data_IF_054900072781
#
_entry.id   IF_054900072781
#
_cell.length_a   1.000
_cell.length_b   1.000
_cell.length_c   1.000
_cell.angle_alpha   90.00
_cell.angle_beta   90.00
_cell.angle_gamma   90.00
#
_symmetry.space_group_name_H-M   'P 1'
#
loop_
_entity.id
_entity.type
_entity.pdbx_description
1 polymer ?
#
# COMPACT_ATOMS: atom_id res chain seq x y z
N UNK A 1 27.97 2.38 -15.39
CA UNK A 1 29.18 1.71 -14.65
C UNK A 1 28.45 0.28 -14.65
N UNK A 2 28.56 -0.69 -15.86
CA UNK A 2 27.90 -1.76 -15.81
C UNK A 2 29.38 -2.74 -16.67
N UNK A 3 29.59 -3.63 -16.09
CA UNK A 3 30.63 -5.05 -16.35
C UNK A 3 29.94 -6.65 -16.31
N UNK A 4 29.87 -6.81 -17.57
CA UNK A 4 29.57 -8.20 -17.32
C UNK A 4 30.08 -9.26 -16.64
N UNK A 5 29.76 -10.22 -15.74
CA UNK A 5 30.32 -11.70 -15.87
C UNK A 5 29.65 -13.12 -16.23
N UNK A 6 29.76 -13.71 -17.01
CA UNK A 6 29.26 -14.56 -17.62
C UNK A 6 30.18 -15.50 -16.82
N UNK A 7 28.81 -16.71 -16.48
CA UNK A 7 29.11 -18.08 -16.27
C UNK A 7 27.90 -19.37 -15.85
N UNK A 8 28.28 -20.36 -16.52
CA UNK A 8 27.79 -21.61 -16.45
C UNK A 8 27.48 -21.96 -15.00
N UNK A 9 26.76 -23.34 -14.39
CA UNK A 9 26.45 -24.35 -14.31
C UNK A 9 25.58 -24.88 -13.92
N UNK A 10 25.06 -26.20 -14.26
CA UNK A 10 24.42 -27.35 -14.09
C UNK A 10 23.62 -28.03 -12.48
N UNK A 11 22.68 -27.70 -13.29
CA UNK A 11 21.73 -28.52 -12.16
C UNK A 11 21.98 -29.92 -11.81
N UNK A 12 21.89 -30.49 -10.38
CA UNK A 12 21.79 -31.81 -9.65
C UNK A 12 20.91 -31.85 -8.80
N UNK A 13 19.55 -32.38 -8.60
CA UNK A 13 19.32 -33.44 -7.86
C UNK A 13 19.46 -34.21 -7.36
N UNK A 14 19.48 -34.59 -5.97
CA UNK A 14 19.06 -35.81 -5.77
C UNK A 14 18.30 -35.92 -4.60
N UNK A 15 17.11 -36.95 -3.78
CA UNK A 15 16.60 -36.67 -3.52
C UNK A 15 16.58 -38.48 -2.53
N UNK A 16 16.77 -38.58 -1.68
CA UNK A 16 17.04 -40.27 -0.60
C UNK A 16 17.47 -39.43 0.98
N UNK A 17 16.64 -39.47 2.00
CA UNK A 17 15.95 -40.63 2.43
C UNK A 17 16.37 -41.73 3.53
N UNK A 18 16.55 -41.18 4.35
CA UNK A 18 16.92 -42.51 5.40
C UNK A 18 16.22 -42.17 6.65
N UNK A 19 15.09 -42.71 7.36
CA UNK A 19 14.75 -42.91 9.24
C UNK A 19 15.63 -43.54 9.68
N UNK A 20 16.18 -43.49 10.55
CA UNK A 20 16.69 -44.71 11.51
C UNK A 20 16.57 -44.18 13.00
N UNK A 21 15.54 -44.84 13.57
CA UNK A 21 15.12 -44.95 14.98
C UNK A 21 16.10 -45.78 16.03
N UNK A 22 16.44 -44.46 17.02
CA UNK A 22 17.30 -45.27 17.96
C UNK A 22 16.39 -45.00 19.49
N UNK A 23 16.76 -46.03 20.31
CA UNK A 23 15.88 -45.74 21.35
C UNK A 23 17.15 -45.30 22.37
N UNK A 24 16.81 -44.02 22.96
CA UNK A 24 17.83 -43.48 24.00
C UNK A 24 17.26 -43.66 25.35
N UNK A 25 18.03 -44.04 26.02
CA UNK A 25 18.18 -44.43 27.51
C UNK A 25 17.78 -43.20 28.34
N UNK A 26 16.79 -42.92 28.84
CA UNK A 26 16.39 -41.96 30.42
C UNK A 26 16.96 -42.33 31.36
N UNK A 27 17.95 -41.25 31.75
CA UNK A 27 18.24 -41.21 33.25
C UNK A 27 17.60 -40.16 34.05
N UNK A 28 16.74 -40.14 34.93
CA UNK A 28 16.54 -39.36 35.70
C UNK A 28 17.36 -38.54 36.64
N UNK A 29 17.49 -37.34 36.40
CA UNK A 29 17.41 -36.25 37.34
C UNK A 29 16.86 -34.74 37.51
N UNK A 30 16.40 -35.34 38.55
CA UNK A 30 15.25 -34.21 39.33
C UNK A 30 15.82 -33.08 39.40
N UNK A 31 15.72 -31.80 37.99
CA UNK A 31 16.49 -30.62 38.23
C UNK A 31 14.78 -29.68 38.32
N UNK A 32 14.88 -29.08 39.37
CA UNK A 32 13.87 -28.21 39.62
C UNK A 32 13.75 -27.34 38.43
N UNK A 33 12.68 -27.94 38.32
CA UNK A 33 11.72 -26.85 36.62
C UNK A 33 11.21 -25.64 37.24
N UNK A 34 12.33 -24.69 37.45
CA UNK A 34 12.15 -23.40 37.83
C UNK A 34 10.93 -23.10 36.64
N UNK A 35 9.16 -22.46 37.15
CA UNK A 35 8.30 -22.40 36.07
C UNK A 35 8.94 -20.96 35.43
N UNK A 36 9.38 -21.30 34.49
CA UNK A 36 9.78 -19.78 33.49
C UNK A 36 8.47 -19.41 32.94
N UNK A 37 8.43 -17.85 33.85
CA UNK A 37 7.09 -16.98 33.45
C UNK A 37 7.38 -16.51 31.90
N UNK A 38 6.16 -16.51 31.42
CA UNK A 38 6.10 -16.17 29.85
C UNK A 38 5.19 -14.57 30.19
N UNK A 39 6.08 -13.84 29.59
CA UNK A 39 5.92 -12.17 29.17
C UNK A 39 4.70 -11.93 28.47
N UNK A 40 4.40 -11.21 28.49
CA UNK A 40 2.95 -10.67 27.27
C UNK A 40 2.81 -9.04 27.43
N UNK A 41 2.70 -8.23 26.46
CA UNK A 41 2.45 -7.05 25.31
C UNK A 41 1.30 -7.21 24.86
N UNK A 42 0.41 -6.01 24.92
CA UNK A 42 -0.64 -5.87 23.64
C UNK A 42 -0.57 -3.95 23.54
N UNK A 43 -0.14 -4.28 22.28
CA UNK A 43 -0.40 -2.51 21.93
C UNK A 43 -0.78 -2.32 20.35
N UNK A 44 -1.80 -1.15 20.26
CA UNK A 44 -2.57 -0.73 19.57
C UNK A 44 -2.07 1.01 19.33
N UNK A 45 -2.17 1.27 17.81
CA UNK A 45 -2.68 2.67 17.16
C UNK A 45 -3.14 3.27 17.59
N UNK A 46 -3.31 4.83 17.46
CA UNK A 46 -4.11 5.43 17.61
C UNK A 46 -5.71 5.25 16.52
N UNK A 47 -5.99 4.99 15.60
CA UNK A 47 -6.48 4.45 14.74
C UNK A 47 -6.38 2.92 14.16
N UNK A 48 -7.70 2.69 13.82
CA UNK A 48 -7.76 1.46 13.19
C UNK A 48 -8.17 1.68 11.68
N UNK A 49 -6.83 1.00 10.96
CA UNK A 49 -7.01 1.40 9.20
C UNK A 49 -7.99 0.61 8.67
N UNK A 50 -8.62 1.26 7.60
CA UNK A 50 -9.65 0.66 7.07
C UNK A 50 -9.09 -0.39 5.96
N UNK A 51 -10.22 -1.81 5.29
CA UNK A 51 -10.10 -2.35 4.47
C UNK A 51 -10.08 -1.76 3.50
N UNK A 52 -9.72 -2.39 2.46
CA UNK A 52 -10.03 -0.81 1.19
C UNK A 52 -9.71 -2.12 -0.22
N UNK A 53 -9.96 -1.65 -1.44
CA UNK A 53 -9.45 -3.00 -2.45
C UNK A 53 -7.52 -2.51 -2.52
N UNK A 54 -7.03 -2.95 -3.44
CA UNK A 54 -5.98 -2.75 -3.96
C UNK A 54 -5.77 -1.97 -5.11
N UNK A 55 -6.76 -2.01 -6.33
CA UNK A 55 -7.01 -1.44 -7.16
C UNK A 55 -6.22 -1.86 -8.24
N UNK A 56 -6.69 -3.43 -8.96
CA UNK A 56 -5.60 -3.80 -9.81
C UNK A 56 -5.75 -2.95 -11.17
N UNK A 57 -4.54 -2.92 -11.49
CA UNK A 57 -4.07 -2.45 -12.60
C UNK A 57 -4.41 -3.17 -13.94
N UNK A 58 -4.89 -4.30 -13.93
CA UNK A 58 -5.19 -4.98 -14.50
C UNK A 58 -6.60 -4.81 -15.17
N UNK A 59 -7.62 -4.32 -14.10
CA UNK A 59 -9.23 -3.84 -13.77
C UNK A 59 -8.73 -2.96 -14.34
N UNK A 60 -7.75 -1.66 -14.15
CA UNK A 60 -8.15 -0.37 -14.29
C UNK A 60 -9.21 0.44 -13.61
N UNK A 61 -9.92 0.15 -12.45
CA UNK A 61 -10.92 0.06 -11.35
C UNK A 61 -11.09 1.47 -11.77
N UNK A 62 -10.14 2.59 -11.18
CA UNK A 62 -9.82 3.68 -10.83
C UNK A 62 -10.05 4.92 -12.22
N UNK A 63 -9.70 4.20 -13.22
CA UNK A 63 -10.24 5.13 -14.35
C UNK A 63 -11.29 4.72 -15.37
N UNK A 64 -11.84 3.05 -15.37
CA UNK A 64 -12.84 2.22 -15.90
C UNK A 64 -14.04 2.46 -15.31
N UNK A 65 -14.30 2.44 -13.73
CA UNK A 65 -14.98 2.13 -13.18
C UNK A 65 -15.35 0.78 -12.95
N UNK A 66 -16.31 0.71 -11.76
CA UNK A 66 -16.84 -0.39 -11.36
C UNK A 66 -17.70 -0.94 -11.43
N UNK A 67 -19.20 -2.17 -11.27
CA UNK A 67 -20.65 -2.47 -11.44
C UNK A 67 -20.97 -1.98 -9.73
N UNK A 68 -21.34 -1.44 -9.41
CA UNK A 68 -21.41 -0.98 -7.98
C UNK A 68 -23.00 -0.94 -7.62
N UNK A 69 -23.17 -1.70 -6.25
CA UNK A 69 -25.09 -1.13 -5.77
C UNK A 69 -25.61 -0.06 -6.07
N UNK A 70 -24.36 1.15 -6.01
CA UNK A 70 -24.52 2.58 -6.16
C UNK A 70 -24.89 2.82 -7.57
N UNK A 71 -24.83 2.19 -8.47
CA UNK A 71 -25.49 2.22 -10.03
C UNK A 71 -24.18 2.31 -10.62
N UNK A 72 -22.73 2.96 -10.05
CA UNK A 72 -21.82 2.85 -11.15
C UNK A 72 -21.54 1.63 -11.81
N UNK A 73 -20.99 2.48 -12.75
CA UNK A 73 -20.58 1.29 -14.18
C UNK A 73 -19.16 1.38 -14.57
N UNK A 74 -18.77 0.23 -15.09
CA UNK A 74 -17.35 -0.16 -15.39
C UNK A 74 -17.53 0.41 -17.40
N UNK A 75 -16.61 1.29 -17.94
CA UNK A 75 -16.85 2.47 -18.97
C UNK A 75 -16.20 1.53 -20.33
N UNK A 76 -16.55 0.94 -21.32
CA UNK A 76 -15.96 1.05 -22.56
C UNK A 76 -14.40 1.76 -22.97
N UNK A 77 -13.40 1.83 -23.68
CA UNK A 77 -12.49 2.57 -23.89
C UNK A 77 -12.81 3.27 -24.89
N UNK A 78 -13.77 3.41 -25.65
CA UNK A 78 -13.93 4.34 -26.90
C UNK A 78 -14.85 5.53 -25.73
N UNK A 79 -15.74 5.32 -24.97
CA UNK A 79 -16.62 5.74 -24.16
C UNK A 79 -16.21 6.87 -23.24
N UNK A 80 -14.50 6.65 -22.64
CA UNK A 80 -13.94 6.72 -21.71
C UNK A 80 -12.47 7.78 -22.61
N UNK A 81 -12.36 7.56 -23.84
CA UNK A 81 -11.33 8.38 -25.16
C UNK A 81 -12.34 9.77 -25.08
N UNK A 82 -14.01 9.48 -25.70
CA UNK A 82 -14.43 10.33 -25.90
C UNK A 82 -15.40 11.07 -24.71
N UNK A 83 -15.04 11.10 -23.38
CA UNK A 83 -15.01 11.94 -22.41
C UNK A 83 -14.13 12.53 -22.20
N UNK A 84 -12.69 12.04 -22.25
CA UNK A 84 -11.54 12.99 -22.16
C UNK A 84 -11.65 13.84 -23.20
N UNK A 85 -11.66 13.61 -24.64
CA UNK A 85 -11.57 14.28 -25.37
C UNK A 85 -12.37 15.71 -25.38
N UNK A 86 -13.52 15.40 -24.73
CA UNK A 86 -15.04 16.44 -24.49
C UNK A 86 -14.20 17.52 -23.00
N UNK A 87 -13.47 17.32 -22.09
CA UNK A 87 -13.11 17.89 -21.16
C UNK A 87 -12.67 19.31 -21.34
N UNK A 88 -11.66 19.10 -23.01
CA UNK A 88 -11.34 20.87 -23.48
C UNK A 88 -12.50 21.41 -24.63
N UNK A 89 -13.29 20.31 -24.80
CA UNK A 89 -14.54 20.86 -25.88
C UNK A 89 -15.73 21.65 -25.16
N UNK A 90 -15.53 23.09 -25.53
CA UNK A 90 -16.98 23.62 -25.57
C UNK A 90 -18.10 23.44 -26.62
N UNK A 91 -17.84 22.80 -27.74
CA UNK A 91 -19.15 22.39 -28.69
C UNK A 91 -20.28 22.17 -27.70
N UNK A 92 -21.22 22.41 -28.13
CA UNK A 92 -22.82 21.72 -27.60
C UNK A 92 -22.79 20.46 -27.52
N UNK A 93 -22.14 19.60 -28.96
CA UNK A 93 -22.49 18.19 -28.61
C UNK A 93 -21.36 17.63 -27.16
N UNK A 94 -20.40 18.67 -26.87
CA UNK A 94 -19.13 17.49 -25.90
C UNK A 94 -20.25 18.16 -24.70
N UNK A 95 -20.23 19.41 -24.28
CA UNK A 95 -21.25 19.66 -23.32
C UNK A 95 -22.55 19.17 -22.90
N UNK A 96 -23.29 19.04 -23.75
CA UNK A 96 -24.34 17.63 -23.60
C UNK A 96 -24.22 16.17 -23.05
N UNK A 97 -23.01 16.03 -24.06
CA UNK A 97 -22.26 14.54 -23.84
C UNK A 97 -21.92 14.29 -22.60
N UNK A 98 -21.43 15.56 -21.49
CA UNK A 98 -20.52 15.52 -20.33
C UNK A 98 -21.68 15.63 -19.07
N UNK A 99 -22.94 16.16 -20.08
CA UNK A 99 -24.00 16.60 -18.88
C UNK A 99 -24.75 15.45 -18.55
N UNK A 100 -24.89 14.66 -19.50
CA UNK A 100 -25.53 13.44 -19.88
C UNK A 100 -25.21 12.32 -19.07
N UNK A 101 -23.87 12.81 -19.06
CA UNK A 101 -22.73 11.30 -18.07
C UNK A 101 -22.59 11.69 -16.54
N UNK A 102 -22.85 12.94 -16.26
CA UNK A 102 -23.16 13.75 -15.25
C UNK A 102 -24.39 13.84 -14.20
N UNK A 103 -25.56 13.02 -14.90
CA UNK A 103 -27.01 13.92 -15.03
C UNK A 103 -27.56 13.77 -13.62
N UNK A 104 -26.63 12.25 -12.76
CA UNK A 104 -26.91 11.70 -11.25
C UNK A 104 -26.10 12.26 -10.63
N UNK A 105 -25.22 13.07 -10.53
CA UNK A 105 -24.22 13.82 -10.42
C UNK A 105 -22.94 13.12 -10.50
N UNK A 106 -22.71 12.00 -11.57
CA UNK A 106 -21.58 11.75 -12.02
C UNK A 106 -21.39 10.55 -11.25
N UNK A 107 -22.82 10.15 -10.55
CA UNK A 107 -22.45 8.36 -9.88
C UNK A 107 -21.85 7.52 -10.70
N UNK A 108 -22.38 7.57 -12.00
CA UNK A 108 -21.94 6.63 -12.65
C UNK A 108 -20.03 6.68 -13.35
N UNK A 109 -19.74 7.92 -13.33
CA UNK A 109 -18.40 7.91 -13.75
C UNK A 109 -17.42 7.69 -12.77
N UNK A 110 -16.45 6.96 -13.47
CA UNK A 110 -14.99 6.45 -12.47
C UNK A 110 -14.53 7.27 -11.53
N UNK A 111 -13.72 6.72 -10.37
CA UNK A 111 -13.05 8.03 -9.36
C UNK A 111 -12.44 8.69 -10.05
N UNK A 112 -11.47 8.62 -11.22
CA UNK A 112 -10.50 9.35 -12.06
C UNK A 112 -11.78 10.03 -13.00
N UNK A 113 -12.34 10.23 -13.41
CA UNK A 113 -13.53 10.82 -14.61
C UNK A 113 -13.98 11.92 -13.77
N UNK A 114 -14.38 11.50 -12.13
CA UNK A 114 -14.96 12.66 -11.26
C UNK A 114 -14.09 13.77 -11.04
N UNK A 115 -12.66 13.43 -10.95
CA UNK A 115 -11.81 13.96 -10.86
C UNK A 115 -11.38 14.97 -12.03
N UNK A 116 -11.44 14.86 -13.42
CA UNK A 116 -11.25 15.41 -14.49
C UNK A 116 -12.25 16.20 -14.55
N UNK A 117 -13.45 15.88 -14.47
CA UNK A 117 -14.66 16.64 -14.22
C UNK A 117 -15.11 17.71 -13.38
N UNK A 118 -14.15 17.29 -12.13
CA UNK A 118 -14.35 18.27 -10.92
C UNK A 118 -13.16 19.24 -11.62
N UNK A 119 -12.06 18.85 -12.01
CA UNK A 119 -11.24 19.85 -12.61
C UNK A 119 -11.69 21.11 -13.55
N UNK A 120 -12.79 20.57 -14.76
CA UNK A 120 -13.04 21.60 -15.39
C UNK A 120 -14.15 22.39 -15.14
N UNK A 121 -14.83 22.35 -13.70
CA UNK A 121 -15.84 22.93 -13.38
C UNK A 121 -15.48 24.04 -12.02
N UNK A 122 -14.00 23.45 -11.63
CA UNK A 122 -12.70 24.49 -11.34
C UNK A 122 -12.90 25.70 -12.18
N UNK A 123 -11.88 25.19 -13.25
CA UNK A 123 -11.48 25.64 -13.72
C UNK A 123 -12.58 26.66 -14.58
N UNK A 124 -13.53 25.95 -15.19
CA UNK A 124 -14.99 27.14 -15.96
C UNK A 124 -15.56 28.41 -14.41
N UNK A 125 -15.38 28.18 -13.46
CA UNK A 125 -15.61 28.66 -12.49
C UNK A 125 -14.45 29.78 -12.03
N UNK A 126 -13.60 29.67 -11.86
CA UNK A 126 -12.34 30.60 -12.38
C UNK A 126 -12.51 31.96 -13.53
N UNK A 127 -12.21 31.17 -14.70
CA UNK A 127 -11.67 31.92 -15.77
C UNK A 127 -12.94 32.04 -16.70
N UNK A 128 -14.55 31.24 -16.23
CA UNK A 128 -15.34 31.37 -17.17
C UNK A 128 -15.21 30.29 -18.59
N UNK A 129 -16.53 29.40 -19.25
CA UNK A 129 -16.59 28.38 -19.88
C UNK A 129 -15.88 28.30 -21.36
N UNK A 130 -15.08 27.71 -21.71
CA UNK A 130 -14.43 27.78 -22.90
C UNK A 130 -13.02 29.26 -22.85
N UNK A 131 -12.76 29.70 -22.37
CA UNK A 131 -11.63 30.67 -21.69
C UNK A 131 -9.94 30.32 -20.67
N UNK A 132 -9.91 28.86 -21.22
CA UNK A 132 -9.38 28.03 -20.60
C UNK A 132 -8.45 27.98 -21.17
N UNK A 133 -6.99 28.01 -20.94
CA UNK A 133 -5.87 27.55 -22.07
C UNK A 133 -5.90 26.18 -21.48
N UNK A 134 -5.50 25.08 -22.75
CA UNK A 134 -5.31 23.91 -22.88
C UNK A 134 -4.68 23.00 -21.64
N UNK A 135 -3.64 23.47 -21.11
CA UNK A 135 -2.96 23.14 -19.73
C UNK A 135 -3.45 23.18 -18.96
N UNK A 136 -4.68 23.17 -18.59
CA UNK A 136 -5.02 23.69 -16.99
C UNK A 136 -6.29 22.33 -16.83
N UNK A 137 -6.80 21.50 -17.61
CA UNK A 137 -7.17 20.11 -17.50
C UNK A 137 -6.33 19.33 -16.97
N UNK A 138 -7.57 18.20 -16.63
CA UNK A 138 -6.75 17.51 -15.88
C UNK A 138 -7.13 15.92 -16.40
N UNK A 139 -6.01 15.05 -17.20
CA UNK A 139 -6.69 14.06 -17.76
C UNK A 139 -5.94 12.81 -16.82
N UNK A 140 -6.43 12.59 -15.85
CA UNK A 140 -6.22 11.67 -15.03
C UNK A 140 -6.83 10.28 -15.21
N UNK A 141 -7.90 10.26 -15.52
CA UNK A 141 -8.24 9.05 -16.22
C UNK A 141 -7.84 8.91 -17.42
N UNK A 142 -7.43 9.54 -18.63
CA UNK A 142 -6.17 9.35 -19.57
C UNK A 142 -4.80 8.40 -19.67
N UNK A 143 -4.27 8.95 -18.54
CA UNK A 143 -3.21 9.02 -18.10
C UNK A 143 -3.12 7.36 -17.55
N UNK A 144 -4.08 7.46 -16.02
CA UNK A 144 -4.35 5.80 -16.00
C UNK A 144 -3.96 4.72 -16.82
N UNK A 145 -5.08 4.89 -17.75
CA UNK A 145 -5.68 4.54 -18.66
C UNK A 145 -4.04 4.21 -19.99
N UNK A 146 -3.68 5.13 -20.26
CA UNK A 146 -1.77 4.72 -21.32
C UNK A 146 -0.68 4.36 -20.58
N UNK A 147 -1.28 4.28 -19.04
CA UNK A 147 0.51 4.10 -17.98
C UNK A 147 -0.04 2.54 -17.38
N UNK A 148 -0.78 2.56 -16.38
CA UNK A 148 -1.43 1.65 -15.57
C UNK A 148 -1.91 0.74 -15.82
N UNK A 149 -2.96 0.75 -17.11
CA UNK A 149 -3.88 -0.14 -16.97
C UNK A 149 -3.09 -1.01 -18.21
N UNK A 150 -2.94 -2.04 -17.67
CA UNK A 150 -2.80 -3.37 -17.77
C UNK A 150 -3.37 -4.54 -19.03
N UNK A 151 -4.49 -4.40 -18.33
CA UNK A 151 -6.06 -5.05 -18.85
C UNK A 151 -5.44 -6.44 -19.56
N UNK A 152 -5.65 -6.74 -20.69
CA UNK A 152 -5.27 -8.02 -21.67
C UNK A 152 -4.46 -7.74 -22.72
N UNK A 153 -3.34 -6.64 -23.01
CA UNK A 153 -2.62 -6.18 -23.25
C UNK A 153 -1.52 -7.30 -23.24
N UNK A 154 -0.91 -8.10 -23.51
CA UNK A 154 0.31 -9.25 -23.84
C UNK A 154 1.37 -8.35 -24.18
N UNK A 155 1.74 -7.45 -24.27
CA UNK A 155 3.14 -6.61 -24.91
C UNK A 155 2.79 -5.34 -23.56
N UNK A 156 1.77 -5.20 -22.90
CA UNK A 156 2.46 -4.39 -21.81
C UNK A 156 3.58 -4.53 -20.84
N UNK A 157 4.83 -3.61 -20.51
CA UNK A 157 5.83 -3.58 -19.60
C UNK A 157 5.46 -4.42 -18.11
N UNK A 158 4.61 -4.48 -17.58
CA UNK A 158 3.82 -5.19 -16.29
C UNK A 158 3.35 -6.41 -16.58
N UNK A 159 3.02 -6.79 -17.92
CA UNK A 159 1.77 -7.85 -18.53
C UNK A 159 2.29 -9.19 -17.52
N UNK A 160 3.48 -9.27 -17.00
CA UNK A 160 3.85 -10.74 -16.34
C UNK A 160 3.31 -10.02 -14.51
N UNK A 161 3.26 -9.21 -13.95
CA UNK A 161 2.60 -8.70 -12.69
C UNK A 161 1.87 -8.52 -12.83
N UNK A 162 0.54 -8.63 -13.79
CA UNK A 162 -0.61 -8.04 -14.19
C UNK A 162 -1.60 -9.17 -12.70
N UNK A 163 -1.02 -9.54 -12.60
CA UNK A 163 -1.82 -10.61 -10.95
C UNK A 163 -1.99 -10.21 -9.63
N UNK A 164 -0.96 -9.13 -9.44
CA UNK A 164 -0.51 -8.39 -8.79
C UNK A 164 -0.13 -6.81 -8.26
N UNK A 165 -0.29 -6.77 -9.72
CA UNK A 165 0.01 -4.95 -9.83
C UNK A 165 -0.82 -4.18 -9.56
N UNK A 166 -0.76 -3.36 -8.88
CA UNK A 166 -1.94 -2.26 -7.99
C UNK A 166 -1.48 -0.94 -6.98
N UNK A 167 -2.14 -0.87 -6.38
CA UNK A 167 -2.09 0.49 -5.57
C UNK A 167 -2.17 0.20 -3.95
N UNK A 168 -1.79 -1.15 -3.94
CA UNK A 168 -1.85 -1.62 -2.38
C UNK A 168 -0.89 -0.43 -1.67
N UNK A 169 0.04 0.13 -1.73
CA UNK A 169 1.04 0.33 -0.93
C UNK A 169 0.86 1.64 -0.43
N UNK A 170 -0.54 2.40 -1.88
CA UNK A 170 -1.23 3.45 -1.59
C UNK A 170 -2.45 3.59 -1.20
N UNK A 171 -2.90 2.84 -0.78
CA UNK A 171 -3.87 2.34 0.08
C UNK A 171 -3.42 2.11 1.56
N UNK A 172 -2.79 1.38 1.79
CA UNK A 172 -1.78 1.38 3.13
C UNK A 172 -1.64 2.62 3.27
N UNK A 173 -0.68 3.03 3.04
CA UNK A 173 -0.28 4.48 3.77
C UNK A 173 -1.51 5.54 3.62
N UNK A 174 -2.39 5.50 2.60
CA UNK A 174 -3.11 6.51 2.81
C UNK A 174 -4.53 6.05 3.88
N UNK A 175 -4.53 4.91 4.56
CA UNK A 175 -5.43 4.16 5.95
C UNK A 175 -4.73 4.70 6.64
N UNK A 176 -3.28 4.37 6.91
CA UNK A 176 -2.62 4.93 7.96
C UNK A 176 -2.77 6.56 8.20
N UNK A 177 -3.04 7.30 7.46
CA UNK A 177 -3.18 8.65 7.30
C UNK A 177 -4.54 9.28 7.63
N UNK A 178 -5.80 8.96 7.00
CA UNK A 178 -6.96 8.82 7.02
C UNK A 178 -7.97 8.00 7.50
N UNK A 179 -8.76 8.70 8.41
CA UNK A 179 -9.82 7.79 8.71
C UNK A 179 -10.84 7.47 7.37
N UNK A 180 -11.32 6.28 7.70
CA UNK A 180 -12.03 5.79 6.17
C UNK A 180 -13.37 6.79 5.94
N UNK A 181 -13.19 6.99 4.65
CA UNK A 181 -14.68 7.92 4.15
C UNK A 181 -15.52 7.14 4.71
N UNK A 182 -17.19 7.55 4.54
CA UNK A 182 -18.31 6.76 5.07
C UNK A 182 -19.22 7.13 4.88
N UNK A 183 -19.37 8.55 4.31
CA UNK A 183 -20.94 9.19 3.64
C UNK A 183 -19.78 9.18 2.23
N UNK A 184 -21.06 10.12 1.47
CA UNK A 184 -20.70 10.70 -0.03
C UNK A 184 -20.53 11.75 0.11
N UNK A 185 -19.78 12.75 -0.46
CA UNK A 185 -19.81 14.30 -0.48
C UNK A 185 -19.85 14.87 -1.62
N UNK A 186 -20.47 15.84 -1.87
CA UNK A 186 -21.06 16.47 -3.25
C UNK A 186 -20.14 17.74 -3.40
N UNK A 187 -19.34 17.75 -4.04
CA UNK A 187 -18.52 19.01 -4.81
C UNK A 187 -18.71 19.68 -5.94
N UNK A 188 -19.29 20.91 -6.30
CA UNK A 188 -19.72 21.34 -7.36
C UNK A 188 -20.67 20.28 -8.41
N UNK A 189 -21.27 19.94 -7.83
CA UNK A 189 -22.44 19.18 -7.85
C UNK A 189 -21.76 17.83 -8.59
N UNK A 190 -20.91 17.28 -7.98
CA UNK A 190 -20.37 16.17 -8.17
C UNK A 190 -20.24 15.52 -7.32
N UNK A 191 -20.59 13.83 -6.90
CA UNK A 191 -21.09 12.95 -5.79
C UNK A 191 -19.57 12.32 -6.22
N UNK A 192 -19.08 12.31 -4.74
CA UNK A 192 -17.80 11.62 -4.40
C UNK A 192 -18.58 10.22 -3.47
N UNK A 193 -18.64 9.01 -3.76
CA UNK A 193 -18.87 8.02 -2.77
C UNK A 193 -17.81 7.57 -1.89
N UNK A 194 -17.81 6.76 -1.05
CA UNK A 194 -16.66 6.26 0.20
C UNK A 194 -15.55 5.80 -0.61
N UNK A 195 -15.91 4.92 -1.68
CA UNK A 195 -14.80 4.00 -2.92
C UNK A 195 -14.28 4.74 -3.61
N UNK A 196 -15.17 6.25 -3.77
CA UNK A 196 -14.09 7.02 -4.85
C UNK A 196 -12.85 7.93 -4.20
N UNK A 197 -13.09 8.53 -2.69
CA UNK A 197 -12.37 8.85 -1.61
C UNK A 197 -11.63 7.97 -1.36
N UNK A 198 -11.67 6.49 -1.45
CA UNK A 198 -10.91 6.14 -0.71
C UNK A 198 -9.53 5.40 -2.00
N UNK A 199 -9.81 5.47 -3.09
CA UNK A 199 -9.16 5.48 -4.47
C UNK A 199 -8.67 6.74 -4.98
N UNK A 200 -9.13 7.10 -5.18
CA UNK A 200 -8.63 8.87 -5.17
C UNK A 200 -7.12 8.69 -4.08
N UNK A 201 -7.50 8.32 -3.00
CA UNK A 201 -6.44 8.31 -1.36
C UNK A 201 -5.44 7.28 -2.05
N UNK A 202 -5.43 6.04 -2.19
CA UNK A 202 -4.89 5.12 -2.99
C UNK A 202 -3.72 5.37 -3.85
N UNK A 203 -4.64 6.36 -5.23
CA UNK A 203 -3.48 6.77 -6.11
C UNK A 203 -2.78 7.95 -5.64
N UNK A 204 -3.10 9.02 -4.58
CA UNK A 204 -2.22 10.31 -4.16
C UNK A 204 -1.44 9.51 -3.32
N UNK A 205 -1.13 8.66 -2.41
CA UNK A 205 -0.27 8.15 -1.94
C UNK A 205 -0.05 6.89 -2.02
N UNK A 206 0.11 6.64 -3.69
CA UNK A 206 0.97 5.86 -4.58
C UNK A 206 1.98 6.28 -5.41
N UNK A 207 1.93 7.32 -5.09
CA UNK A 207 3.20 8.31 -5.71
C UNK A 207 3.76 8.87 -4.40
N UNK A 208 3.37 8.85 -3.46
CA UNK A 208 3.95 9.36 -2.35
C UNK A 208 5.32 8.19 -1.95
N UNK A 209 5.25 7.07 -2.60
CA UNK A 209 6.22 5.65 -2.08
C UNK A 209 7.81 6.68 -2.40
N UNK A 210 7.86 7.58 -3.21
CA UNK A 210 9.47 8.18 -3.60
C UNK A 210 9.42 9.35 -2.08
N UNK A 211 8.71 9.24 -1.52
CA UNK A 211 8.97 10.14 -0.20
C UNK A 211 9.55 9.82 0.74
N UNK A 212 10.19 8.22 1.02
CA UNK A 212 10.20 7.70 2.12
C UNK A 212 11.75 7.53 2.16
N UNK A 213 12.19 8.25 3.05
CA UNK A 213 13.52 8.28 3.28
C UNK A 213 13.99 7.15 4.26
N UNK A 214 15.35 6.70 3.91
CA UNK A 214 16.03 5.39 4.64
C UNK A 214 15.57 5.14 5.67
N UNK A 215 15.81 6.29 6.77
CA UNK A 215 15.18 6.29 8.12
C UNK A 215 13.46 5.64 9.01
N UNK A 216 12.85 5.86 7.49
CA UNK A 216 11.21 5.19 7.41
C UNK A 216 11.27 4.06 7.14
N UNK A 217 12.31 3.52 6.53
CA UNK A 217 12.54 2.51 5.73
C UNK A 217 12.86 1.28 6.38
N UNK A 218 12.68 -0.06 6.30
CA UNK A 218 13.66 -1.28 6.89
C UNK A 218 12.86 -2.30 5.98
N UNK A 219 14.50 -3.54 5.99
CA UNK A 219 13.84 -4.18 4.53
C UNK A 219 14.02 -3.75 3.36
N UNK A 220 14.46 -4.41 2.26
CA UNK A 220 14.35 -4.16 0.75
C UNK A 220 13.00 -4.88 0.21
N UNK A 221 12.08 -4.51 -0.75
CA UNK A 221 11.11 -5.15 -1.70
C UNK A 221 12.28 -7.04 -2.54
N UNK A 222 11.63 -7.56 -2.16
CA UNK A 222 12.08 -8.43 -2.64
C UNK A 222 12.54 -8.67 -4.42
N UNK A 223 13.24 -9.07 -5.01
CA UNK A 223 13.30 -9.15 -6.44
C UNK A 223 14.12 -7.79 -7.29
N UNK A 224 14.00 -6.75 -6.36
CA UNK A 224 14.78 -5.34 -6.88
C UNK A 224 15.88 -5.39 -7.83
N UNK A 225 16.74 -6.47 -7.52
CA UNK A 225 18.18 -6.33 -8.16
C UNK A 225 18.79 -7.69 -8.80
N UNK A 226 19.40 -8.09 -9.89
CA UNK A 226 20.04 -8.99 -10.28
C UNK A 226 20.41 -10.00 -9.44
N UNK A 227 20.38 -9.78 -7.99
CA UNK A 227 21.35 -10.89 -6.74
C UNK A 227 20.15 -11.03 -6.09
N UNK A 228 18.96 -10.37 -5.80
CA UNK A 228 17.79 -10.38 -4.84
C UNK A 228 17.07 -11.41 -4.85
N UNK A 229 17.52 -12.63 -5.55
CA UNK A 229 16.90 -14.09 -5.31
C UNK A 229 17.44 -14.89 -4.46
N UNK A 230 18.82 -14.15 -3.79
CA UNK A 230 19.30 -15.13 -2.16
C UNK A 230 18.59 -14.77 -1.12
N UNK A 231 19.59 -15.44 -0.46
CA UNK A 231 18.56 -15.84 1.34
C UNK A 231 19.13 -14.57 1.91
N UNK A 232 20.20 -13.41 1.40
CA UNK A 232 19.99 -12.56 2.40
C UNK A 232 19.20 -11.47 1.78
N UNK A 233 18.78 -11.73 0.85
CA UNK A 233 17.18 -10.59 0.40
C UNK A 233 16.31 -11.19 0.96
N UNK A 234 16.10 -12.27 0.89
CA UNK A 234 14.71 -13.12 1.81
C UNK A 234 14.82 -12.65 3.23
N UNK A 235 16.07 -12.67 3.42
CA UNK A 235 15.93 -12.68 5.22
C UNK A 235 16.43 -10.86 5.80
N UNK A 236 15.74 -9.59 5.06
CA UNK A 236 16.18 -8.56 4.96
C UNK A 236 15.53 -8.08 6.34
N UNK A 237 14.54 -8.16 6.59
CA UNK A 237 13.85 -7.50 7.76
C UNK A 237 13.72 -9.11 9.06
N UNK A 238 14.65 -9.08 9.82
CA UNK A 238 14.51 -9.67 11.07
C UNK A 238 13.74 -9.61 11.70
N UNK A 239 13.94 -10.70 13.05
CA UNK A 239 12.38 -10.17 14.04
C UNK A 239 13.07 -9.10 15.04
N UNK A 240 14.08 -8.86 15.36
CA UNK A 240 14.72 -8.07 16.12
C UNK A 240 14.71 -6.30 15.61
N UNK A 241 14.78 -6.68 13.99
CA UNK A 241 14.26 -5.40 13.55
C UNK A 241 13.11 -5.06 13.35
N UNK A 242 12.33 -5.89 13.21
CA UNK A 242 11.05 -5.89 12.92
C UNK A 242 10.22 -5.06 14.67
N UNK A 243 10.68 -5.89 15.12
CA UNK A 243 10.23 -5.82 16.84
C UNK A 243 10.71 -4.15 17.46
N UNK A 244 11.79 -3.59 16.61
CA UNK A 244 12.27 -2.24 16.83
C UNK A 244 10.89 -1.20 16.23
N UNK A 245 10.74 -1.55 14.85
CA UNK A 245 9.80 -0.79 13.68
C UNK A 245 8.25 -1.05 15.01
N UNK A 246 8.00 -2.34 15.28
CA UNK A 246 6.76 -1.94 15.98
C UNK A 246 6.84 -0.72 17.14
N UNK A 247 7.47 -0.93 18.01
CA UNK A 247 8.22 0.16 19.31
C UNK A 247 8.31 1.68 18.71
N UNK A 248 8.92 1.63 17.52
CA UNK A 248 8.94 3.49 17.05
C UNK A 248 7.47 3.64 16.83
N UNK A 249 6.87 2.92 16.28
CA UNK A 249 5.39 3.18 15.18
C UNK A 249 4.20 3.13 16.23
N UNK A 250 4.09 1.37 16.45
CA UNK A 250 2.43 0.89 17.37
C UNK A 250 2.45 1.66 19.01
N UNK A 251 3.72 1.73 19.57
CA UNK A 251 3.95 1.87 20.71
C UNK A 251 3.53 3.13 20.74
N UNK A 252 3.91 4.16 19.71
CA UNK A 252 3.46 5.38 19.98
C UNK A 252 2.09 6.09 19.25
N UNK A 253 1.59 4.74 19.09
CA UNK A 253 0.55 4.92 18.36
C UNK A 253 -0.21 5.29 17.25
N UNK A 254 1.03 5.05 15.97
CA UNK A 254 1.04 4.72 14.98
C UNK A 254 1.09 3.99 14.78
N UNK A 255 0.68 3.84 13.31
CA UNK A 255 0.62 2.54 12.35
C UNK A 255 1.57 2.13 11.54
N UNK A 256 2.30 0.64 10.87
CA UNK A 256 3.15 0.39 9.88
C UNK A 256 2.97 -0.06 8.85
N UNK A 257 3.33 0.50 7.63
CA UNK A 257 2.90 -0.84 6.21
C UNK A 257 4.22 -1.63 6.38
N UNK A 258 4.04 -2.58 6.15
CA UNK A 258 4.57 -4.16 5.75
C UNK A 258 4.66 -5.05 4.21
N UNK A 259 5.14 -5.00 3.76
CA UNK A 259 4.93 -6.28 2.88
C UNK A 259 5.04 -7.51 3.58
N UNK A 260 3.96 -8.36 3.57
CA UNK A 260 3.57 -9.50 4.58
C UNK A 260 3.47 -10.78 3.69
N UNK A 261 3.94 -10.15 2.44
CA UNK A 261 4.14 -11.71 1.70
C UNK A 261 5.17 -11.66 0.75
N UNK A 262 6.10 -12.65 1.84
CA UNK A 262 7.41 -12.59 0.75
C UNK A 262 7.36 -13.38 0.04
N UNK A 263 7.42 -13.01 -1.61
CA UNK A 263 7.25 -13.74 -2.83
C UNK A 263 6.82 -12.99 -3.50
N UNK A 264 7.44 -13.11 -5.00
CA UNK A 264 7.40 -12.29 -6.00
C UNK A 264 6.15 -10.82 -5.99
N UNK A 265 5.11 -11.30 -5.63
CA UNK A 265 4.18 -10.28 -5.72
C UNK A 265 4.46 -9.12 -4.65
N UNK A 266 4.92 -7.81 -4.15
CA UNK A 266 4.79 -7.07 -3.20
C UNK A 266 3.34 -6.80 -2.33
N UNK A 267 3.19 -7.43 -1.35
CA UNK A 267 1.76 -7.03 -0.69
C UNK A 267 1.75 -6.29 0.46
N UNK A 268 1.18 -4.91 0.23
CA UNK A 268 1.40 -3.98 1.45
C UNK A 268 0.42 -3.29 2.19
N UNK A 269 0.27 -4.40 3.66
CA UNK A 269 -0.34 -3.97 4.41
C UNK A 269 -0.31 -3.11 5.95
N UNK A 270 -1.46 -2.06 6.30
CA UNK A 270 -1.31 -1.23 7.44
C UNK A 270 -1.39 -2.13 8.48
N UNK A 271 -0.34 -2.40 9.80
CA UNK A 271 -0.80 -3.30 10.66
C UNK A 271 -1.08 -1.83 11.32
N UNK A 272 -1.76 -2.08 12.69
CA UNK A 272 -2.29 -1.48 13.60
C UNK A 272 -2.24 -1.76 15.02
N UNK A 273 -2.04 -3.15 15.37
CA UNK A 273 -2.15 -3.86 16.57
C UNK A 273 -1.04 -4.82 16.44
N UNK A 274 -0.37 -4.85 17.38
CA UNK A 274 0.71 -5.95 17.95
C UNK A 274 -0.06 -6.68 19.09
N UNK A 275 0.49 -8.12 19.51
CA UNK A 275 0.19 -9.06 20.93
C UNK A 275 1.40 -9.77 20.53
N UNK A 276 2.16 -9.49 21.76
CA UNK A 276 3.88 -10.49 21.75
C UNK A 276 3.81 -10.79 23.15
N UNK A 277 4.09 -12.16 23.24
CA UNK A 277 4.60 -12.97 24.17
C UNK A 277 6.16 -13.87 23.91
N UNK A 278 6.20 -13.90 25.14
CA UNK A 278 8.19 -14.33 24.85
C UNK A 278 8.60 -15.02 26.08
N UNK A 279 9.65 -15.78 26.51
CA UNK A 279 9.88 -16.68 27.11
C UNK A 279 11.60 -16.72 27.29
N UNK A 280 11.86 -16.58 28.34
CA UNK A 280 14.02 -16.39 28.18
C UNK A 280 13.93 -18.18 28.22
N UNK A 281 14.99 -18.36 27.58
CA UNK A 281 14.84 -19.90 27.32
C UNK A 281 16.44 -19.90 28.07
N UNK A 282 17.35 -18.81 28.33
CA UNK A 282 18.62 -18.79 28.50
C UNK A 282 18.86 -17.70 29.01
N UNK A 283 19.81 -17.31 29.74
CA UNK A 283 20.62 -15.38 29.71
C UNK A 283 20.67 -14.92 29.10
N UNK A 284 21.02 -15.41 28.10
CA UNK A 284 21.16 -14.57 26.24
C UNK A 284 20.19 -15.11 25.48
N UNK A 285 19.13 -15.98 25.90
CA UNK A 285 18.28 -16.44 24.46
C UNK A 285 16.96 -16.00 24.59
N UNK A 286 16.02 -15.43 24.13
CA UNK A 286 14.59 -15.25 24.17
C UNK A 286 13.39 -16.13 22.86
N UNK A 287 12.64 -17.10 23.34
CA UNK A 287 11.78 -17.19 22.00
C UNK A 287 10.30 -16.78 22.33
N UNK A 288 9.63 -16.36 20.95
CA UNK A 288 8.64 -15.63 21.37
C UNK A 288 7.52 -15.68 19.95
N UNK A 289 5.90 -15.20 20.21
CA UNK A 289 5.25 -15.00 19.16
C UNK A 289 5.04 -13.73 18.86
N UNK A 290 4.93 -13.09 17.72
CA UNK A 290 4.26 -11.78 17.65
C UNK A 290 2.62 -11.94 17.24
N UNK A 291 1.54 -11.96 17.26
CA UNK A 291 0.08 -11.43 16.35
C UNK A 291 -0.12 -10.45 16.34
N UNK A 292 -0.07 -10.24 14.94
CA UNK A 292 -0.36 -9.00 14.02
C UNK A 292 -1.92 -8.82 13.87
N UNK A 293 -2.19 -7.46 13.85
CA UNK A 293 -3.70 -7.20 12.95
C UNK A 293 -3.36 -6.12 12.17
N UNK A 294 -4.43 -6.79 11.25
CA UNK A 294 -4.17 -5.78 9.77
C UNK A 294 -5.44 -5.16 8.94
N UNK A 295 -5.21 -4.45 8.37
CA UNK A 295 -6.33 -4.74 6.99
C UNK A 295 -6.02 -5.56 6.30
N UNK A 296 -7.81 -6.16 5.81
CA UNK A 296 -7.71 -6.87 4.32
C UNK A 296 -7.59 -6.20 3.07
N UNK A 297 -7.20 -6.16 1.81
CA UNK A 297 -7.47 -5.55 0.58
C UNK A 297 -8.20 -6.53 -0.22
N UNK A 298 -8.11 -7.65 0.06
CA UNK A 298 -9.29 -8.65 -0.58
C UNK A 298 -10.68 -8.38 0.00
N UNK A 299 -11.46 -7.08 -0.41
CA UNK A 299 -12.65 -6.93 0.13
C UNK A 299 -13.44 -5.93 -0.83
N UNK A 300 -14.83 -6.28 -1.03
CA UNK A 300 -15.84 -5.33 -2.07
C UNK A 300 -15.16 -3.86 -1.90
N UNK A 301 -15.09 -2.89 -3.50
CA UNK A 301 -14.49 -2.15 -3.68
C UNK A 301 -15.31 -0.71 -2.57
N UNK A 302 -16.66 -1.14 -2.49
CA UNK A 302 -18.17 -0.30 -1.69
C UNK A 302 -18.04 0.02 -0.73
N UNK A 303 -17.25 -1.47 0.45
CA UNK A 303 -17.68 -1.83 1.46
C UNK A 303 -17.08 -0.47 2.39
N UNK A 304 -17.83 -0.01 3.44
CA UNK A 304 -17.67 1.12 4.46
C UNK A 304 -17.81 0.01 5.66
N UNK A 305 -16.31 -0.20 6.23
CA UNK A 305 -16.06 -1.08 7.66
C UNK A 305 -16.03 -0.25 9.31
N UNK A 306 -15.57 0.93 9.01
CA UNK A 306 -15.56 1.98 10.38
C UNK A 306 -16.91 1.84 11.16
N UNK A 307 -17.92 2.05 10.38
CA UNK A 307 -19.41 1.71 11.07
C UNK A 307 -19.96 0.71 11.03
N UNK A 308 -19.53 -0.26 10.87
CA UNK A 308 -19.71 -1.62 11.22
C UNK A 308 -19.35 -2.11 12.22
N UNK A 309 -20.11 -2.74 13.64
CA UNK A 309 -19.59 -2.91 14.76
C UNK A 309 -18.81 -4.33 14.90
N UNK A 310 -18.64 -5.25 13.49
CA UNK A 310 -17.68 -6.14 13.65
C UNK A 310 -16.48 -5.99 12.31
N UNK A 311 -15.59 -6.13 12.68
CA UNK A 311 -14.83 -5.44 11.50
C UNK A 311 -14.16 -6.77 10.61
N UNK A 312 -15.12 -7.04 9.54
CA UNK A 312 -14.79 -8.33 8.91
C UNK A 312 -13.20 -8.32 8.18
N UNK A 313 -13.13 -6.99 7.71
CA UNK A 313 -11.68 -6.34 6.88
C UNK A 313 -10.77 -6.16 7.79
N UNK A 314 -10.93 -7.02 9.03
CA UNK A 314 -9.26 -7.34 9.89
C UNK A 314 -9.00 -8.52 9.87
N UNK A 315 -7.65 -8.64 9.77
CA UNK A 315 -6.93 -10.12 9.54
C UNK A 315 -6.01 -10.03 10.78
N UNK A 316 -5.68 -11.31 11.15
CA UNK A 316 -4.46 -12.05 11.91
C UNK A 316 -3.37 -12.47 11.46
N UNK A 317 -2.52 -12.37 11.69
CA UNK A 317 -1.25 -13.48 11.51
C UNK A 317 -0.04 -13.46 12.87
N UNK A 318 0.24 -14.66 13.00
CA UNK A 318 1.14 -15.12 14.15
C UNK A 318 2.69 -15.50 13.27
N UNK A 319 3.77 -14.72 14.26
CA UNK A 319 5.12 -14.45 13.72
C UNK A 319 5.63 -15.03 14.46
N UNK A 320 6.82 -16.48 14.97
CA UNK A 320 7.46 -16.97 15.55
C UNK A 320 8.89 -16.52 15.48
N UNK A 321 9.71 -15.81 16.69
CA UNK A 321 10.88 -15.68 16.48
C UNK A 321 11.68 -15.91 17.62
N UNK A 322 13.31 -16.27 17.28
CA UNK A 322 14.18 -15.87 18.46
C UNK A 322 15.27 -14.95 18.62
N UNK A 323 15.65 -14.83 19.43
CA UNK A 323 16.49 -13.41 19.90
C UNK A 323 17.57 -13.97 20.47
N UNK A 324 19.03 -13.58 19.97
CA UNK A 324 20.08 -13.47 20.81
C UNK A 324 20.02 -12.07 22.04
N UNK A 325 20.32 -12.01 23.31
CA UNK A 325 20.00 -11.40 24.15
C UNK A 325 21.31 -10.68 24.58
N UNK A 326 21.32 -9.49 25.20
CA UNK A 326 23.24 -9.28 25.33
C UNK A 326 23.16 -9.83 27.07
N UNK A 327 24.62 -10.30 27.24
CA UNK A 327 24.65 -10.65 28.79
C UNK A 327 24.55 -9.81 29.99
N UNK A 328 23.39 -10.54 31.14
CA UNK A 328 23.16 -9.89 31.66
C UNK A 328 20.99 -8.96 31.61
N UNK A 329 21.09 -9.52 30.54
CA UNK A 329 19.74 -9.22 29.88
C UNK A 329 18.75 -9.44 31.53
N UNK A 330 17.84 -8.86 31.64
CA UNK A 330 16.78 -9.15 32.68
C UNK A 330 15.20 -9.58 31.98
N UNK A 331 15.14 -10.44 31.10
CA UNK A 331 14.31 -10.81 31.24
C UNK A 331 12.83 -10.12 30.36
N UNK A 332 13.15 -8.59 30.35
CA UNK A 332 11.97 -7.60 29.70
C UNK A 332 12.32 -7.24 28.65
N UNK A 333 12.92 -6.42 28.24
CA UNK A 333 13.48 -5.27 27.18
C UNK A 333 13.85 -6.22 25.80
N UNK A 334 13.20 -6.76 24.78
CA UNK A 334 13.26 -7.26 23.50
C UNK A 334 14.15 -6.24 23.12
N UNK A 335 13.97 -5.44 23.14
CA UNK A 335 14.41 -4.01 22.19
C UNK A 335 16.26 -3.87 22.37
N UNK A 336 16.83 -4.81 23.61
CA UNK A 336 17.60 -4.85 23.58
C UNK A 336 18.48 -5.98 22.46
N UNK A 337 17.71 -6.79 22.11
CA UNK A 337 18.36 -7.94 21.27
C UNK A 337 19.51 -7.46 20.20
N UNK A 338 20.64 -8.52 19.96
CA UNK A 338 21.65 -8.11 19.41
C UNK A 338 21.76 -8.40 17.86
N UNK A 339 20.68 -9.67 17.85
CA UNK A 339 20.16 -10.38 16.47
C UNK A 339 18.69 -11.37 16.79
N UNK A 340 18.26 -11.71 15.93
CA UNK A 340 17.36 -12.74 15.82
C UNK A 340 17.02 -13.40 14.75
N UNK A 341 16.17 -14.44 14.61
CA UNK A 341 15.98 -15.65 13.75
C UNK A 341 14.66 -15.76 14.02
N UNK A 342 13.79 -16.03 12.60
CA UNK A 342 12.70 -16.42 12.43
C UNK A 342 12.09 -17.26 12.43
N UNK A 343 11.31 -18.64 13.01
CA UNK A 343 11.30 -19.95 13.33
C UNK A 343 10.01 -20.68 12.76
N UNK A 344 9.96 -21.84 13.08
CA UNK A 344 8.88 -22.34 12.48
C UNK A 344 8.22 -22.15 10.98
N UNK A 345 6.79 -21.92 10.74
CA UNK A 345 7.00 -21.23 9.38
C UNK A 345 6.51 -19.63 9.33
N UNK A 346 6.92 -18.60 9.94
CA UNK A 346 7.89 -17.54 9.76
C UNK A 346 8.75 -17.20 9.35
N UNK A 347 9.88 -18.66 9.33
CA UNK A 347 10.64 -18.20 8.24
C UNK A 347 10.27 -18.05 6.58
N UNK A 348 9.30 -18.37 6.24
CA UNK A 348 8.67 -18.51 5.30
C UNK A 348 7.33 -17.09 4.83
N UNK A 349 7.42 -16.34 6.21
CA UNK A 349 5.82 -16.05 5.96
C UNK A 349 5.87 -14.51 7.21
N UNK A 350 7.06 -14.31 7.58
CA UNK A 350 7.80 -12.98 8.17
C UNK A 350 7.54 -11.67 6.75
N UNK A 351 7.84 -10.20 7.35
CA UNK A 351 7.52 -9.13 6.77
C UNK A 351 9.10 -9.35 5.69
N UNK A 352 8.91 -8.29 4.33
CA UNK A 352 9.89 -8.58 3.56
C UNK A 352 10.58 -7.12 4.07
N UNK A 353 9.55 -5.81 3.65
CA UNK A 353 9.74 -4.96 3.83
C UNK A 353 8.88 -3.75 4.57
N UNK A 354 9.47 -3.23 5.48
CA UNK A 354 8.58 -2.02 6.21
C UNK A 354 8.43 -0.78 6.17
N UNK A 355 7.52 0.16 5.88
CA UNK A 355 7.29 1.55 5.63
C UNK A 355 7.06 2.12 7.30
N UNK A 356 7.49 2.84 8.09
CA UNK A 356 7.36 3.35 9.35
C UNK A 356 6.25 4.46 9.41
N UNK A 357 6.82 4.96 8.24
CA UNK A 357 5.82 6.76 7.83
C UNK A 357 6.78 7.22 6.45
N UNK A 358 5.68 8.11 5.96
CA UNK A 358 6.14 9.23 4.77
C UNK A 358 7.18 10.17 4.97
N UNK A 359 7.95 10.88 4.47
CA UNK A 359 8.62 12.07 4.91
C UNK A 359 7.30 13.12 5.23
N UNK A 360 7.36 14.15 5.77
CA UNK A 360 6.26 15.15 6.37
C UNK A 360 6.01 15.94 5.42
N UNK A 361 7.02 16.27 4.62
CA UNK A 361 7.25 17.41 3.27
C UNK A 361 6.63 16.42 2.04
N UNK A 362 6.42 15.48 1.90
CA UNK A 362 6.14 14.56 0.51
C UNK A 362 5.18 15.45 -0.48
N UNK A 363 4.52 16.05 0.16
CA UNK A 363 3.54 16.69 -0.39
C UNK A 363 4.18 18.32 -1.44
N UNK A 364 4.59 19.17 -0.56
CA UNK A 364 5.84 20.08 -1.19
C UNK A 364 6.79 19.63 -1.72
N UNK A 365 7.58 18.59 -1.58
CA UNK A 365 8.64 18.06 -2.19
C UNK A 365 8.45 17.67 -3.50
N UNK A 366 7.20 16.80 -3.51
CA UNK A 366 6.47 16.21 -5.01
C UNK A 366 6.65 17.58 -6.33
N UNK A 367 6.24 18.11 -5.97
CA UNK A 367 5.76 19.89 -6.61
C UNK A 367 7.22 20.19 -6.51
N UNK A 368 8.08 20.27 -6.08
CA UNK A 368 9.43 20.83 -6.48
C UNK A 368 10.29 19.51 -6.91
N UNK A 369 9.90 18.72 -6.95
CA UNK A 369 10.49 17.35 -8.25
C UNK A 369 9.75 17.80 -9.47
N UNK A 370 8.19 18.06 -9.73
CA UNK A 370 8.00 18.04 -10.83
C UNK A 370 9.02 18.97 -11.75
N UNK A 371 9.70 19.93 -11.45
CA UNK A 371 10.18 20.81 -12.27
C UNK A 371 11.87 20.26 -12.87
N UNK A 372 12.03 19.38 -12.32
CA UNK A 372 13.45 18.57 -12.90
C UNK A 372 12.96 17.26 -13.77
N UNK A 373 13.10 17.59 -15.40
CA UNK A 373 12.70 16.74 -16.06
C UNK A 373 13.77 15.24 -16.18
N UNK A 374 14.62 14.92 -15.43
CA UNK A 374 15.29 13.75 -15.32
C UNK A 374 14.81 13.13 -14.06
N UNK A 375 13.75 12.94 -13.64
CA UNK A 375 12.98 12.41 -12.89
C UNK A 375 11.58 12.19 -13.38
N UNK A 376 10.75 12.74 -14.25
CA UNK A 376 9.57 12.54 -15.05
C UNK A 376 8.77 12.22 -15.69
N UNK A 377 10.45 10.79 -15.78
CA UNK A 377 10.18 9.45 -16.44
C UNK A 377 9.15 8.43 -15.69
N UNK A 378 8.98 8.79 -14.26
CA UNK A 378 8.17 7.60 -13.39
C UNK A 378 6.88 7.96 -13.71
N UNK A 379 6.16 7.31 -14.50
CA UNK A 379 4.61 6.69 -14.51
C UNK A 379 3.99 7.37 -13.51
N UNK A 380 4.52 7.25 -11.96
CA UNK A 380 3.39 7.31 -10.97
C UNK A 380 3.30 9.31 -10.29
N UNK A 381 4.74 9.94 -10.95
CA UNK A 381 4.56 11.21 -10.81
C UNK A 381 3.82 12.17 -12.21
N UNK A 382 3.90 11.66 -13.08
CA UNK A 382 2.93 12.04 -14.02
C UNK A 382 1.03 11.74 -13.89
N UNK A 383 0.93 11.02 -13.33
CA UNK A 383 -0.76 11.51 -12.38
C UNK A 383 -1.18 11.98 -11.36
N UNK A 384 0.26 12.02 -10.92
CA UNK A 384 0.17 13.23 -9.61
C UNK A 384 0.02 14.74 -10.13
N UNK A 385 1.07 14.49 -10.89
CA UNK A 385 0.92 16.43 -12.18
C UNK A 385 -0.62 16.29 -12.69
N UNK A 386 -0.81 15.37 -13.20
CA UNK A 386 -2.45 15.99 -13.35
C UNK A 386 -3.08 16.05 -12.59
N UNK A 387 -2.93 15.55 -11.68
CA UNK A 387 -4.16 15.62 -10.32
C UNK A 387 -3.50 17.63 -9.70
N UNK A 388 -2.88 17.82 -10.13
CA UNK A 388 -2.45 19.48 -9.64
C UNK A 388 -2.91 20.65 -10.70
N UNK A 389 -3.43 21.92 -9.80
CA UNK A 389 -4.20 22.58 -10.72
C UNK A 389 -2.81 23.31 -11.19
N UNK A 390 -3.10 24.14 -12.31
CA UNK A 390 -1.98 25.05 -12.49
C UNK A 390 -1.45 26.11 -11.38
N UNK A 391 -1.09 26.65 -11.03
CA UNK A 391 -0.46 28.00 -10.35
C UNK A 391 -0.61 27.88 -8.75
N UNK A 392 0.56 28.59 -8.53
CA UNK A 392 0.74 28.56 -7.09
C UNK A 392 -0.49 29.10 -5.65
N UNK A 393 -1.49 29.63 -5.93
CA UNK A 393 -2.41 29.67 -5.06
C UNK A 393 -3.59 28.63 -5.13
N UNK A 394 -3.60 27.79 -5.48
CA UNK A 394 -4.93 26.43 -5.90
C UNK A 394 -3.92 25.07 -5.51
N UNK A 395 -4.04 24.56 -4.22
CA UNK A 395 -3.32 23.68 -4.32
C UNK A 395 -4.03 22.29 -4.66
N UNK A 396 -3.63 21.27 -5.12
CA UNK A 396 -3.51 20.00 -5.37
C UNK A 396 -5.55 19.93 -5.29
N UNK A 397 -6.33 19.21 -6.37
CA UNK A 397 -7.27 19.28 -6.67
C UNK A 397 -7.85 18.30 -5.47
N UNK A 398 -6.86 17.23 -4.93
CA UNK A 398 -7.51 16.15 -4.21
C UNK A 398 -7.20 17.04 -2.75
N UNK A 399 -6.27 17.82 -2.27
CA UNK A 399 -6.49 18.86 -1.28
C UNK A 399 -7.70 19.41 -1.11
N UNK A 400 -8.34 20.41 -2.10
CA UNK A 400 -9.56 20.66 -2.20
C UNK A 400 -10.58 19.93 -1.93
N UNK A 401 -10.52 18.58 -2.40
CA UNK A 401 -11.71 17.22 -2.27
C UNK A 401 -11.68 16.28 -0.88
N UNK A 402 -10.47 16.48 -0.56
CA UNK A 402 -9.98 15.76 0.37
C UNK A 402 -10.35 16.57 1.61
N UNK A 403 -10.16 18.03 2.06
CA UNK A 403 -10.42 19.14 2.65
C UNK A 403 -11.84 19.24 2.85
N UNK A 404 -12.69 19.09 1.54
CA UNK A 404 -13.75 19.00 2.11
C UNK A 404 -14.65 17.90 2.53
N UNK A 405 -14.08 16.59 2.39
CA UNK A 405 -14.24 16.07 2.97
C UNK A 405 -14.14 15.87 4.47
N UNK A 406 -13.27 16.04 5.17
CA UNK A 406 -12.64 16.37 6.61
C UNK A 406 -12.51 17.38 7.02
#
# INVERSE_FOLDING_TARGET
>A
MYNQITKQTTLIYILAGCLLSFPALMAAGSDTITSMSTSTISKQSKQTPWGGSWWPMRTGELAIGWNSSSGRVAWDLPTLSKFDSCLESYTKKCISFLDTLAADGGRKLSPLMKIDLLSRKINDSLWGPGKNEEKVFIHATRHELNIHYIGDNQNHPEWESRGYAGKCLGWALSSMNHKEPTVHKEVLGIIFEPADLKGILATVYHGAQFFISDKNAVGNAYHNNSEANSEEYYEDVLPHDFLNALYKTIDKGKMIEADLEPGDGVWNYPIFKYELSWQQTSATQAVGTIRLYFANDEVDVDSVFSTESVRTDIKTRDLEFSLQMPPGWDGKDLRQATSGAWIGASREQHPDALILSIDKNWRSDILEYLEDDDFAANINTELFQEMMLPGEALGSIVDFLISAYY
#
